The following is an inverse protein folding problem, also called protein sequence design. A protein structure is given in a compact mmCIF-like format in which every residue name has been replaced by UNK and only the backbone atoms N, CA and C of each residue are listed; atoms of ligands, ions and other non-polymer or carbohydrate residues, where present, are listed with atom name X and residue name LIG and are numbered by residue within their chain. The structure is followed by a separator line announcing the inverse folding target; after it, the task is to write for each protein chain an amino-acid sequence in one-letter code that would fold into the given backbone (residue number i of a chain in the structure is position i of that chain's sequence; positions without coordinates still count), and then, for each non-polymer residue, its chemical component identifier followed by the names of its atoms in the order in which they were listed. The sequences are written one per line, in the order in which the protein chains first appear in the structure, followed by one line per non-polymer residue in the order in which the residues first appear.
data_IF_621661926812
#
_entry.id   IF_621661926812
#
_cell.length_a   1.000
_cell.length_b   1.000
_cell.length_c   1.000
_cell.angle_alpha   90.00
_cell.angle_beta   90.00
_cell.angle_gamma   90.00
#
_symmetry.space_group_name_H-M   'P 1'
#
loop_
_entity.id
_entity.type
_entity.pdbx_description
1 polymer ?
#
# COMPACT_ATOMS: atom_id res chain seq x y z
N UNK A 1 0.26 26.46 0.43
CA UNK A 1 -0.06 25.43 1.59
C UNK A 1 1.19 24.72 2.27
N UNK A 2 1.01 24.99 3.73
CA UNK A 2 2.20 24.32 4.08
C UNK A 2 2.40 23.00 3.55
N UNK A 3 3.30 21.81 3.58
CA UNK A 3 3.45 20.87 3.47
C UNK A 3 2.71 19.96 4.96
N UNK A 4 1.88 18.81 4.55
CA UNK A 4 1.07 17.60 5.77
C UNK A 4 2.17 17.26 6.20
N UNK A 5 1.67 17.17 7.38
CA UNK A 5 2.82 15.81 8.18
C UNK A 5 2.30 14.16 7.45
N UNK A 6 2.82 13.59 7.25
CA UNK A 6 2.63 12.24 6.49
C UNK A 6 3.29 11.02 7.08
N UNK A 7 2.73 10.35 7.91
CA UNK A 7 3.17 9.49 8.82
C UNK A 7 2.20 8.05 8.26
N UNK A 8 3.43 6.74 8.44
CA UNK A 8 2.61 5.80 8.65
C UNK A 8 3.44 4.66 9.25
N UNK A 9 2.16 4.34 9.57
CA UNK A 9 2.05 3.07 10.56
C UNK A 9 2.21 1.53 9.83
N UNK A 10 2.92 0.79 10.20
CA UNK A 10 2.67 -0.32 9.25
C UNK A 10 2.34 -1.14 10.16
N UNK A 11 1.21 -2.17 10.40
CA UNK A 11 0.49 -2.87 11.42
C UNK A 11 1.14 -4.13 10.94
N UNK A 12 1.17 -4.62 9.65
CA UNK A 12 1.66 -5.93 9.29
C UNK A 12 1.90 -5.89 7.67
N UNK A 13 3.02 -6.42 7.29
CA UNK A 13 3.75 -6.98 6.10
C UNK A 13 3.19 -8.37 5.99
N UNK A 14 2.51 -8.09 4.67
CA UNK A 14 1.90 -9.67 4.29
C UNK A 14 3.07 -10.05 2.88
N UNK A 15 3.48 -9.71 2.24
CA UNK A 15 4.20 -10.25 1.24
C UNK A 15 5.22 -8.62 0.63
N UNK A 16 6.47 -9.56 0.41
CA UNK A 16 7.40 -8.29 0.00
C UNK A 16 7.97 -9.33 -1.51
N UNK A 17 8.16 -8.52 -2.58
CA UNK A 17 8.39 -9.16 -3.81
C UNK A 17 9.66 -8.00 -4.24
N UNK A 18 10.50 -8.58 -4.72
CA UNK A 18 12.16 -7.68 -5.29
C UNK A 18 11.63 -8.13 -6.60
N UNK A 19 12.12 -6.69 -7.20
CA UNK A 19 12.10 -6.88 -8.98
C UNK A 19 12.87 -5.83 -9.56
N UNK A 20 14.23 -6.51 -9.65
CA UNK A 20 15.32 -5.69 -9.41
C UNK A 20 15.43 -4.63 -8.93
N UNK A 21 15.56 -3.12 -9.07
CA UNK A 21 15.70 -2.43 -8.16
C UNK A 21 14.71 -1.51 -7.31
N UNK A 22 13.59 -2.36 -7.86
CA UNK A 22 12.02 -2.02 -7.37
C UNK A 22 11.83 -2.81 -6.19
N UNK A 23 10.88 -2.79 -4.83
CA UNK A 23 10.66 -3.54 -4.28
C UNK A 23 8.56 -3.18 -3.90
N UNK A 24 8.44 -4.26 -4.39
CA UNK A 24 6.40 -4.55 -4.02
C UNK A 24 6.37 -5.14 -2.70
N UNK A 25 5.52 -4.24 -2.02
CA UNK A 25 5.20 -4.84 -0.43
C UNK A 25 3.50 -4.88 -0.64
N UNK A 26 2.50 -5.82 -0.36
CA UNK A 26 1.33 -5.86 0.18
C UNK A 26 1.75 -6.14 1.38
N UNK A 27 0.64 -4.63 2.47
CA UNK A 27 0.69 -4.56 3.51
C UNK A 27 -0.47 -3.92 4.42
N UNK A 28 -0.76 -4.07 5.75
CA UNK A 28 -1.96 -3.61 6.51
C UNK A 28 -1.06 -2.39 6.61
N UNK A 29 -1.57 -1.13 6.66
CA UNK A 29 -0.71 0.13 7.07
C UNK A 29 -2.22 0.98 7.99
N UNK A 30 -1.89 1.92 8.13
CA UNK A 30 -2.33 3.33 8.55
C UNK A 30 -2.08 4.45 8.66
N UNK A 31 -2.22 5.60 8.08
CA UNK A 31 -2.10 7.00 7.22
C UNK A 31 -2.26 7.77 8.33
N UNK A 32 -1.34 8.32 9.40
CA UNK A 32 -1.43 9.77 9.87
C UNK A 32 -1.02 10.63 9.34
N UNK A 33 -2.41 11.76 9.16
CA UNK A 33 -2.08 12.83 7.68
C UNK A 33 -2.74 14.45 9.21
N UNK A 34 -1.68 15.04 9.32
CA UNK A 34 -1.90 16.05 10.28
C UNK A 34 -2.36 15.41 11.67
N UNK A 35 -1.55 14.19 12.32
CA UNK A 35 -2.15 14.33 13.59
C UNK A 35 -3.19 13.29 13.20
N UNK A 36 -3.85 13.15 12.40
CA UNK A 36 -5.35 12.19 12.58
C UNK A 36 -5.16 10.90 11.48
N UNK A 37 -5.64 9.77 12.35
CA UNK A 37 -5.80 8.87 11.24
C UNK A 37 -6.57 8.14 10.55
N UNK A 38 -6.25 7.83 8.96
CA UNK A 38 -7.13 7.89 8.14
C UNK A 38 -7.99 6.43 8.05
N UNK A 39 -7.71 5.40 9.28
CA UNK A 39 -8.32 4.33 9.12
C UNK A 39 -6.84 3.01 8.23
N UNK A 40 -6.92 2.03 8.74
CA UNK A 40 -6.29 1.37 8.26
C UNK A 40 -6.84 0.56 7.03
N UNK A 41 -5.32 0.36 5.80
CA UNK A 41 -5.83 -0.25 4.49
C UNK A 41 -5.00 -1.64 4.47
N UNK A 42 -5.64 -1.92 3.45
CA UNK A 42 -4.69 -3.35 2.69
C UNK A 42 -4.45 -2.38 1.64
N UNK A 43 -2.80 -2.35 1.30
CA UNK A 43 -1.55 -1.36 0.94
C UNK A 43 -1.12 -2.52 -0.32
N UNK A 44 -1.19 -1.99 -1.27
CA UNK A 44 0.01 -2.63 -1.94
C UNK A 44 0.73 -1.55 -2.53
N UNK A 45 1.95 -1.25 -2.40
CA UNK A 45 2.73 0.07 -2.65
C UNK A 45 4.10 -0.47 -3.13
N UNK A 46 4.65 0.38 -4.23
CA UNK A 46 6.29 0.19 -4.38
C UNK A 46 7.04 1.16 -4.15
N UNK A 47 8.75 0.50 -3.98
CA UNK A 47 9.17 1.31 -3.53
C UNK A 47 10.62 1.16 -4.21
N UNK A 48 11.27 2.44 -4.85
CA UNK A 48 12.31 2.30 -5.78
C UNK A 48 13.26 2.90 -5.52
N UNK A 49 14.62 2.95 -5.68
CA UNK A 49 16.27 3.20 -5.39
C UNK A 49 16.00 4.44 -6.54
N UNK A 50 16.28 6.03 -6.29
CA UNK A 50 16.59 6.35 -7.35
C UNK A 50 18.21 6.31 -7.51
N UNK A 51 18.57 6.76 -8.66
CA UNK A 51 19.87 6.70 -9.39
C UNK A 51 21.24 7.24 -7.99
N UNK A 52 20.64 7.95 -7.37
CA UNK A 52 21.18 8.40 -6.26
C UNK A 52 21.36 8.13 -5.02
N UNK A 53 20.73 6.79 -4.69
CA UNK A 53 20.43 5.34 -4.14
C UNK A 53 19.41 5.91 -2.95
N UNK A 54 18.53 6.95 -3.33
CA UNK A 54 17.37 7.42 -2.68
C UNK A 54 16.17 6.59 -2.77
N UNK A 55 15.84 6.05 -1.44
CA UNK A 55 14.38 5.32 -1.48
C UNK A 55 12.86 6.62 -1.37
N UNK A 56 12.92 5.67 -2.66
CA UNK A 56 11.28 6.91 -2.92
C UNK A 56 10.11 5.95 -2.85
N UNK A 57 8.78 6.47 -2.47
CA UNK A 57 7.72 5.63 -2.38
C UNK A 57 7.01 5.84 -3.93
N UNK A 58 6.98 5.22 -4.20
CA UNK A 58 5.88 5.15 -5.59
C UNK A 58 4.32 5.32 -5.49
N UNK A 59 3.85 4.37 -6.51
CA UNK A 59 2.39 5.01 -6.33
C UNK A 59 2.25 3.55 -5.43
N UNK A 60 0.88 3.92 -4.76
CA UNK A 60 0.05 3.12 -3.76
C UNK A 60 -1.52 2.74 -4.42
N UNK A 61 -1.71 1.71 -4.40
CA UNK A 61 -3.56 1.38 -4.29
C UNK A 61 -3.41 0.72 -2.59
N UNK A 62 -4.48 1.14 -2.13
CA UNK A 62 -5.41 1.12 -0.76
C UNK A 62 -6.53 0.90 -0.81
N UNK A 63 -6.95 -0.62 -0.63
CA UNK A 63 -8.56 -1.28 -0.32
C UNK A 63 -8.79 -1.26 1.73
N UNK A 64 -9.68 -0.51 1.59
CA UNK A 64 -10.63 -0.41 2.67
C UNK A 64 -11.42 -2.09 2.96
N UNK A 65 -12.21 -2.04 4.14
CA UNK A 65 -12.80 -3.43 4.61
C UNK A 65 -13.76 -4.02 3.47
N UNK A 66 -14.20 -2.66 3.01
CA UNK A 66 -15.64 -2.93 1.73
C UNK A 66 -14.83 -3.52 0.45
N UNK A 67 -14.15 -2.59 0.29
CA UNK A 67 -13.61 -3.01 -1.52
C UNK A 67 -12.94 -4.85 -0.90
N UNK A 68 -12.30 -5.29 -0.13
CA UNK A 68 -11.86 -6.63 0.69
C UNK A 68 -12.93 -7.34 0.17
N UNK A 69 -14.25 -6.91 1.29
CA UNK A 69 -15.88 -7.61 1.06
C UNK A 69 -15.73 -7.74 -0.19
N UNK A 70 -15.87 -6.72 -1.36
CA UNK A 70 -16.87 -6.98 -2.54
C UNK A 70 -15.74 -7.71 -3.45
N UNK A 71 -13.93 -7.74 -3.16
CA UNK A 71 -13.06 -8.93 -3.45
C UNK A 71 -13.30 -10.58 -3.69
N UNK A 72 -13.66 -10.53 -2.25
CA UNK A 72 -13.75 -12.27 -1.96
C UNK A 72 -15.12 -12.77 -2.05
N UNK A 73 -15.98 -11.56 -2.14
CA UNK A 73 -17.80 -12.01 -2.75
C UNK A 73 -17.52 -12.72 -4.23
N UNK A 74 -16.94 -11.58 -4.79
CA UNK A 74 -16.15 -11.84 -6.37
C UNK A 74 -15.39 -12.22 -6.72
N UNK A 75 -14.55 -13.25 -5.48
CA UNK A 75 -13.47 -13.63 -6.19
C UNK A 75 -13.31 -15.26 -6.80
N UNK A 76 -14.61 -15.99 -7.32
CA UNK A 76 -14.38 -16.52 -8.94
C UNK A 76 -14.04 -16.49 -9.46
N UNK A 77 -15.06 -15.00 -9.75
CA UNK A 77 -14.95 -14.40 -11.28
C UNK A 77 -13.59 -13.52 -11.70
N UNK A 78 -13.22 -12.90 -10.11
CA UNK A 78 -11.67 -12.58 -10.45
C UNK A 78 -10.73 -13.43 -11.24
N UNK A 79 -10.82 -14.93 -10.62
CA UNK A 79 -10.00 -15.60 -10.60
C UNK A 79 -10.08 -16.34 -12.21
N UNK A 80 -11.22 -16.12 -12.49
CA UNK A 80 -11.41 -16.67 -14.28
C UNK A 80 -10.57 -16.11 -15.29
N UNK A 81 -10.74 -14.62 -14.40
CA UNK A 81 -9.99 -13.68 -15.86
C UNK A 81 -8.34 -13.11 -15.57
N UNK A 82 -7.61 -13.73 -14.76
CA UNK A 82 -6.01 -13.75 -13.98
C UNK A 82 -5.27 -14.81 -14.81
#
# INVERSE_FOLDING_TARGET
MPPKNIECEVVKELQTQESGPAINKLRIVKWIVDGKDTGALLEKRNFFSTKDGEEKMGKAKGFNLSDLKYIIDNWKDIQSLM
#
